data_IF_124173831373
#
_entry.id   IF_124173831373
#
_cell.length_a   1.000
_cell.length_b   1.000
_cell.length_c   1.000
_cell.angle_alpha   90.00
_cell.angle_beta   90.00
_cell.angle_gamma   90.00
#
_symmetry.space_group_name_H-M   'P 1'
#
loop_
_entity.id
_entity.type
_entity.pdbx_description
1 polymer ?
#
# COMPACT_ATOMS: atom_id res chain seq x y z
N UNK A 1 61.15 22.07 22.46
CA UNK A 1 60.00 23.04 21.52
C UNK A 1 58.64 22.64 21.82
N UNK A 2 58.35 23.97 21.95
CA UNK A 2 56.66 23.96 22.64
C UNK A 2 55.54 23.48 21.74
N UNK A 3 54.74 22.90 22.47
CA UNK A 3 53.00 22.84 21.77
C UNK A 3 52.35 23.63 22.39
N UNK A 4 51.43 24.77 21.77
CA UNK A 4 50.19 24.68 22.13
C UNK A 4 49.05 24.97 20.87
N UNK A 5 47.66 24.43 21.34
CA UNK A 5 46.87 24.59 20.38
C UNK A 5 45.35 24.03 20.32
N UNK A 6 45.02 24.09 21.84
CA UNK A 6 43.40 23.87 22.17
C UNK A 6 42.95 24.77 21.18
N UNK A 7 41.74 24.32 20.71
CA UNK A 7 40.30 25.16 20.95
C UNK A 7 39.04 24.30 20.55
N UNK A 8 38.47 24.48 21.48
CA UNK A 8 36.91 23.65 22.38
C UNK A 8 36.29 25.04 21.43
N UNK A 9 34.54 24.64 20.93
CA UNK A 9 34.10 25.19 20.89
C UNK A 9 32.75 24.64 20.93
N UNK A 10 31.90 24.67 22.49
CA UNK A 10 31.21 24.07 22.90
C UNK A 10 30.03 25.15 22.95
N UNK A 11 29.19 24.44 21.57
CA UNK A 11 27.59 25.37 21.35
C UNK A 11 26.75 24.41 22.19
N UNK A 12 26.28 24.71 23.31
CA UNK A 12 25.11 24.44 24.17
C UNK A 12 23.95 25.16 23.59
N UNK A 13 23.18 24.95 22.43
CA UNK A 13 21.65 25.95 22.79
C UNK A 13 20.63 24.85 23.21
N UNK A 14 20.20 25.12 24.76
CA UNK A 14 19.60 25.28 24.99
C UNK A 14 18.09 26.04 24.75
N UNK A 15 17.52 25.41 24.38
CA UNK A 15 15.86 26.48 24.05
C UNK A 15 15.21 25.59 24.04
N UNK A 16 14.05 26.42 25.56
CA UNK A 16 13.34 25.94 26.54
C UNK A 16 11.57 25.15 25.98
N UNK A 17 11.43 23.90 26.44
CA UNK A 17 10.27 23.36 26.28
C UNK A 17 8.90 24.49 26.58
N UNK A 18 7.80 24.29 26.39
CA UNK A 18 6.57 24.84 26.98
C UNK A 18 5.45 25.27 25.75
N UNK A 19 4.80 24.36 24.83
CA UNK A 19 3.23 24.56 24.12
C UNK A 19 2.68 23.58 24.30
N UNK A 20 2.27 23.20 25.20
CA UNK A 20 0.87 22.84 26.18
C UNK A 20 -0.46 23.06 25.25
N UNK A 21 -1.59 22.33 25.25
CA UNK A 21 -2.40 23.20 25.18
C UNK A 21 -3.63 23.54 24.64
N UNK A 22 -4.02 23.74 23.02
CA UNK A 22 -5.02 23.31 22.63
C UNK A 22 -5.21 23.24 21.02
N UNK A 23 -5.88 22.18 21.01
CA UNK A 23 -7.17 22.00 20.41
C UNK A 23 -7.84 21.00 20.73
N UNK A 24 -8.42 20.61 21.77
CA UNK A 24 -9.28 20.21 22.23
C UNK A 24 -11.01 20.87 21.73
N UNK A 25 -11.24 20.66 20.34
CA UNK A 25 -12.07 21.14 19.24
C UNK A 25 -13.15 20.03 18.46
N UNK A 26 -13.29 19.01 18.91
CA UNK A 26 -14.64 18.90 18.87
C UNK A 26 -14.91 18.46 17.25
N UNK A 27 -14.69 16.91 16.62
CA UNK A 27 -15.51 16.83 15.36
C UNK A 27 -16.08 15.62 16.15
N UNK A 28 -17.76 15.98 16.40
CA UNK A 28 -18.68 15.94 17.42
C UNK A 28 -19.46 14.55 16.30
N UNK A 29 -19.34 13.39 16.93
CA UNK A 29 -19.93 11.82 16.46
C UNK A 29 -22.05 12.55 15.85
N UNK A 30 -21.81 12.74 14.63
CA UNK A 30 -23.06 12.60 14.20
C UNK A 30 -23.94 11.51 14.27
N UNK A 31 -24.31 11.06 15.19
CA UNK A 31 -25.35 9.85 15.51
C UNK A 31 -26.52 9.64 14.17
N UNK A 32 -26.63 9.89 13.37
CA UNK A 32 -27.64 9.76 12.67
C UNK A 32 -28.97 8.54 13.61
N UNK A 33 -29.73 9.09 14.34
CA UNK A 33 -31.05 8.27 15.08
C UNK A 33 -32.03 8.18 13.96
N UNK A 34 -31.74 7.67 13.06
CA UNK A 34 -33.16 7.54 12.22
C UNK A 34 -34.44 7.02 12.98
N UNK A 35 -35.76 7.56 13.72
CA UNK A 35 -36.73 7.52 14.17
C UNK A 35 -37.77 6.58 13.44
N UNK A 36 -37.95 5.72 13.42
CA UNK A 36 -39.42 4.96 12.77
C UNK A 36 -40.69 5.68 12.53
N UNK A 37 -41.13 5.56 11.79
CA UNK A 37 -42.61 6.00 11.18
C UNK A 37 -43.01 4.28 11.34
N UNK A 38 -44.41 4.15 12.25
CA UNK A 38 -45.02 2.96 11.72
C UNK A 38 -46.02 2.96 10.72
N UNK A 39 -45.04 2.39 10.02
CA UNK A 39 -46.32 1.74 8.31
C UNK A 39 -47.25 1.06 8.90
N UNK A 40 -48.62 1.52 8.84
CA UNK A 40 -49.72 1.28 8.89
C UNK A 40 -49.47 -0.42 7.93
N UNK A 41 -49.48 -1.52 8.83
CA UNK A 41 -49.71 -2.46 7.93
C UNK A 41 -51.36 -2.55 7.47
N UNK A 42 -51.53 -2.82 6.21
CA UNK A 42 -52.92 -3.26 5.40
C UNK A 42 -53.05 -4.62 5.49
N UNK A 43 -54.38 -5.35 6.28
CA UNK A 43 -53.55 -6.36 5.58
C UNK A 43 -53.67 -7.34 4.45
N UNK A 44 -52.87 -8.05 3.97
CA UNK A 44 -52.56 -8.60 2.60
C UNK A 44 -53.93 -9.47 2.80
N UNK A 45 -54.63 -9.70 1.34
CA UNK A 45 -55.80 -9.94 0.79
C UNK A 45 -55.29 -11.57 1.03
N UNK A 46 -56.06 -12.54 1.44
CA UNK A 46 -55.52 -14.08 1.45
C UNK A 46 -55.13 -14.44 0.24
N UNK A 47 -53.83 -15.18 0.20
CA UNK A 47 -53.90 -15.98 -1.05
C UNK A 47 -54.52 -16.68 -1.87
N UNK A 48 -55.07 -16.91 -2.78
CA UNK A 48 -55.59 -17.53 -3.79
C UNK A 48 -54.39 -18.84 -3.72
N UNK A 49 -55.80 -19.69 -3.17
CA UNK A 49 -54.90 -21.29 -3.30
C UNK A 49 -54.24 -21.69 -4.67
N UNK A 50 -52.74 -21.26 -4.25
CA UNK A 50 -52.13 -21.39 -5.44
C UNK A 50 -51.67 -23.38 -5.40
N UNK A 51 -52.93 -23.95 -6.38
CA UNK A 51 -52.70 -24.74 -7.12
C UNK A 51 -51.10 -25.47 -7.29
N UNK A 52 -50.61 -26.53 -6.33
CA UNK A 52 -49.54 -26.87 -6.48
C UNK A 52 -49.56 -27.56 -7.63
N UNK A 53 -48.78 -26.92 -9.07
CA UNK A 53 -48.13 -27.14 -9.92
C UNK A 53 -46.53 -28.29 -9.55
N UNK A 54 -47.02 -29.43 -8.91
CA UNK A 54 -45.92 -30.83 -9.05
C UNK A 54 -44.99 -30.67 -9.90
N UNK A 55 -44.47 -29.41 -10.54
CA UNK A 55 -43.12 -29.39 -11.45
C UNK A 55 -42.51 -31.25 -11.02
N UNK A 56 -43.00 -31.94 -11.79
CA UNK A 56 -42.20 -33.53 -12.05
C UNK A 56 -40.56 -33.00 -11.95
N UNK A 57 -39.78 -32.97 -11.24
CA UNK A 57 -38.53 -32.56 -11.09
C UNK A 57 -38.27 -33.69 -11.70
N UNK A 58 -37.66 -34.12 -13.43
CA UNK A 58 -36.49 -35.09 -14.44
C UNK A 58 -35.93 -35.17 -13.21
N UNK A 59 -35.32 -35.96 -12.45
CA UNK A 59 -33.82 -36.12 -11.70
C UNK A 59 -32.63 -36.32 -13.04
N UNK A 60 -32.90 -36.49 -13.80
CA UNK A 60 -31.25 -36.73 -14.95
C UNK A 60 -31.07 -35.27 -15.89
N UNK A 61 -31.35 -33.87 -15.60
CA UNK A 61 -31.19 -32.86 -16.12
C UNK A 61 -29.78 -32.55 -15.78
N UNK A 62 -28.29 -32.80 -16.90
CA UNK A 62 -26.91 -32.30 -16.79
C UNK A 62 -27.23 -30.80 -17.18
N UNK A 63 -26.99 -30.04 -15.80
CA UNK A 63 -26.58 -28.71 -16.16
C UNK A 63 -25.69 -28.16 -16.23
N UNK A 64 -25.00 -27.71 -17.76
CA UNK A 64 -23.37 -27.41 -17.32
C UNK A 64 -23.37 -25.77 -17.27
N UNK A 65 -22.79 -25.22 -16.37
CA UNK A 65 -22.39 -24.10 -15.75
C UNK A 65 -21.35 -23.89 -16.41
N UNK A 66 -20.95 -22.12 -17.16
CA UNK A 66 -19.88 -21.59 -17.36
C UNK A 66 -19.21 -21.64 -16.08
N UNK A 67 -17.46 -22.66 -16.64
CA UNK A 67 -16.61 -22.23 -14.98
C UNK A 67 -15.90 -20.36 -14.88
N UNK A 68 -17.03 -20.26 -14.40
CA UNK A 68 -15.95 -18.61 -14.13
C UNK A 68 -14.91 -18.82 -13.18
N UNK A 69 -13.75 -18.49 -13.38
CA UNK A 69 -11.99 -18.59 -12.81
C UNK A 69 -12.17 -17.07 -12.49
N UNK A 70 -12.36 -16.88 -10.87
CA UNK A 70 -11.54 -15.86 -10.71
C UNK A 70 -9.97 -14.95 -11.29
N UNK A 71 -9.69 -14.22 -10.43
CA UNK A 71 -8.23 -13.67 -10.59
C UNK A 71 -7.35 -14.93 -9.95
N UNK A 72 -5.81 -14.88 -10.72
CA UNK A 72 -5.14 -15.92 -9.16
C UNK A 72 -5.03 -15.44 -7.91
N UNK A 73 -4.84 -15.91 -7.00
CA UNK A 73 -4.98 -16.17 -5.51
C UNK A 73 -3.50 -14.80 -4.89
N UNK A 74 -2.72 -14.62 -5.54
CA UNK A 74 -1.98 -13.53 -5.50
C UNK A 74 -1.27 -12.99 -6.74
N UNK A 75 -1.00 -11.72 -7.15
CA UNK A 75 -0.32 -11.38 -8.46
C UNK A 75 -0.61 -10.03 -7.79
N UNK A 76 1.03 -9.60 -7.56
CA UNK A 76 1.66 -8.58 -7.70
C UNK A 76 2.34 -8.20 -8.52
N UNK A 77 2.26 -6.97 -8.98
CA UNK A 77 2.62 -5.88 -10.60
C UNK A 77 3.34 -4.52 -10.10
N UNK A 78 4.16 -4.77 -10.96
CA UNK A 78 4.46 -2.95 -11.22
C UNK A 78 3.56 -2.31 -11.98
N UNK A 79 2.80 -1.37 -11.22
CA UNK A 79 1.75 -0.58 -11.44
C UNK A 79 2.25 0.62 -12.28
N UNK A 80 3.12 1.55 -11.92
CA UNK A 80 4.56 2.45 -11.99
C UNK A 80 5.13 2.43 -11.67
N UNK A 81 5.95 3.21 -12.41
CA UNK A 81 7.30 3.62 -12.06
C UNK A 81 7.59 5.17 -12.35
N UNK A 82 8.23 5.84 -11.56
CA UNK A 82 8.48 7.83 -11.55
C UNK A 82 9.83 7.49 -11.71
N UNK A 83 10.35 7.41 -13.08
CA UNK A 83 11.61 7.52 -13.26
C UNK A 83 12.39 8.86 -13.71
N UNK A 84 12.13 9.82 -14.18
CA UNK A 84 12.07 11.12 -14.34
C UNK A 84 12.07 12.04 -13.40
N UNK A 85 12.95 12.21 -12.18
CA UNK A 85 12.33 12.96 -11.22
C UNK A 85 12.26 14.49 -11.36
N UNK A 86 11.30 14.41 -10.75
CA UNK A 86 11.07 16.61 -10.83
C UNK A 86 12.64 17.43 -10.18
N UNK A 87 13.00 16.92 -8.94
CA UNK A 87 14.49 17.29 -8.48
C UNK A 87 15.54 16.63 -8.74
N UNK A 88 16.68 17.49 -8.72
CA UNK A 88 17.82 17.12 -8.93
C UNK A 88 18.74 15.80 -8.43
N UNK A 89 19.30 14.57 -8.87
CA UNK A 89 19.66 14.14 -8.47
C UNK A 89 18.90 12.43 -7.76
N UNK A 90 17.58 13.11 -8.23
CA UNK A 90 16.25 11.82 -8.11
C UNK A 90 15.86 11.22 -7.28
N UNK A 91 15.93 12.05 -5.89
CA UNK A 91 15.53 11.48 -4.69
C UNK A 91 13.92 10.85 -4.77
N UNK A 92 12.73 11.57 -5.37
CA UNK A 92 11.75 11.17 -5.46
C UNK A 92 11.08 9.85 -6.85
N UNK A 93 12.42 9.40 -7.20
CA UNK A 93 12.02 8.12 -7.96
C UNK A 93 11.55 7.42 -7.14
N UNK A 94 9.96 6.40 -7.59
CA UNK A 94 9.46 5.64 -7.16
C UNK A 94 8.83 4.40 -7.85
N UNK A 95 8.59 3.55 -7.48
CA UNK A 95 7.70 2.29 -7.84
C UNK A 95 6.55 1.75 -6.72
N UNK A 96 5.57 1.59 -8.06
CA UNK A 96 3.77 1.44 -7.40
C UNK A 96 3.77 0.13 -7.30
N UNK A 97 3.62 -0.66 -6.53
CA UNK A 97 3.32 -2.12 -6.23
C UNK A 97 1.84 -2.27 -6.17
N UNK A 98 1.46 -3.26 -7.08
CA UNK A 98 -0.16 -3.24 -7.10
C UNK A 98 -0.51 -4.41 -7.00
N UNK A 99 -1.55 -5.16 -5.80
CA UNK A 99 -1.70 -6.62 -5.57
C UNK A 99 -3.38 -6.60 -6.40
N UNK A 100 -2.90 -7.32 -7.93
CA UNK A 100 -4.46 -7.16 -8.66
C UNK A 100 -5.16 -8.67 -8.51
N UNK A 101 -4.61 -9.40 -6.91
CA UNK A 101 -4.56 -11.00 -6.68
C UNK A 101 -6.29 -10.93 -5.94
N UNK A 102 -6.75 -11.63 -5.43
CA UNK A 102 -7.76 -11.84 -4.35
C UNK A 102 -7.52 -12.10 -3.03
N UNK A 103 -5.93 -12.43 -2.93
CA UNK A 103 -5.40 -12.64 -1.31
C UNK A 103 -4.22 -11.61 -1.06
N UNK A 104 -4.56 -11.43 0.15
CA UNK A 104 -3.09 -10.98 0.30
C UNK A 104 -1.64 -11.33 0.17
N UNK A 105 -0.70 -10.70 -0.28
CA UNK A 105 0.80 -10.97 -0.53
C UNK A 105 1.65 -10.11 0.84
N UNK A 106 2.39 -10.97 1.00
CA UNK A 106 3.22 -10.77 1.82
C UNK A 106 4.30 -10.59 1.33
N UNK A 107 5.38 -9.43 1.13
CA UNK A 107 6.64 -8.98 0.30
C UNK A 107 7.83 -8.81 1.52
N UNK A 108 7.60 -10.06 2.39
CA UNK A 108 9.01 -10.31 2.52
C UNK A 108 9.99 -11.09 2.05
N UNK A 109 11.47 -10.68 1.40
CA UNK A 109 12.31 -11.36 0.67
C UNK A 109 11.89 -11.09 -0.99
N UNK A 110 11.04 -10.23 -1.31
CA UNK A 110 10.17 -9.39 -2.43
C UNK A 110 11.50 -8.86 -2.79
N UNK A 111 11.88 -8.70 -4.36
CA UNK A 111 12.51 -7.39 -4.98
C UNK A 111 12.63 -6.79 -6.20
N UNK A 112 13.21 -5.78 -5.98
CA UNK A 112 13.27 -4.98 -7.18
C UNK A 112 14.69 -5.14 -8.12
N UNK A 113 14.70 -5.30 -9.37
CA UNK A 113 15.27 -5.11 -9.99
C UNK A 113 16.10 -4.47 -10.93
N UNK A 114 16.81 -3.36 -11.22
CA UNK A 114 16.98 -2.50 -12.43
C UNK A 114 18.68 -2.88 -13.14
N UNK A 115 18.53 -2.96 -14.26
CA UNK A 115 19.97 -3.50 -14.38
C UNK A 115 20.51 -4.11 -13.71
N UNK A 116 21.89 -3.43 -13.19
CA UNK A 116 22.91 -4.65 -11.77
C UNK A 116 22.38 -4.24 -10.79
N UNK A 117 21.66 -3.78 -10.29
CA UNK A 117 21.01 -3.07 -9.14
C UNK A 117 20.09 -3.67 -8.72
N UNK A 118 19.85 -3.81 -7.29
CA UNK A 118 19.07 -4.96 -6.16
C UNK A 118 18.64 -4.22 -5.31
N UNK A 119 17.14 -4.22 -4.76
CA UNK A 119 16.82 -3.81 -3.38
C UNK A 119 15.85 -4.84 -3.14
N UNK A 120 15.87 -5.06 -1.97
CA UNK A 120 14.88 -6.17 -1.09
C UNK A 120 14.17 -5.83 -0.13
N UNK A 121 12.87 -6.34 0.30
CA UNK A 121 11.90 -6.16 1.44
C UNK A 121 12.73 -6.97 2.16
N UNK A 122 13.53 -6.45 3.39
CA UNK A 122 14.05 -7.40 4.70
C UNK A 122 13.30 -8.38 4.83
N UNK A 123 13.64 -9.79 5.02
CA UNK A 123 13.39 -11.16 5.27
C UNK A 123 12.00 -10.65 7.10
N UNK A 124 13.03 -9.93 7.27
CA UNK A 124 11.78 -9.58 8.77
C UNK A 124 10.72 -8.69 8.85
N UNK A 125 10.67 -8.31 7.30
CA UNK A 125 9.40 -7.17 7.41
C UNK A 125 7.83 -8.07 7.40
N UNK A 126 6.99 -7.20 8.36
CA UNK A 126 5.82 -7.58 8.19
C UNK A 126 4.89 -7.18 7.38
N UNK A 127 5.38 -6.22 6.16
CA UNK A 127 4.62 -5.46 4.73
C UNK A 127 3.83 -6.78 4.33
N UNK A 128 1.91 -6.41 4.30
CA UNK A 128 1.84 -7.12 3.71
C UNK A 128 0.55 -6.22 2.65
N UNK A 129 0.91 -6.70 1.65
CA UNK A 129 0.14 -5.42 0.44
C UNK A 129 -1.54 -6.50 0.16
N UNK A 130 -2.50 -5.65 0.94
CA UNK A 130 -3.47 -6.86 0.63
C UNK A 130 -4.53 -6.63 -0.62
N UNK A 131 -5.36 -7.44 -0.51
CA UNK A 131 -6.12 -7.65 -2.14
C UNK A 131 -6.93 -6.33 -2.82
N UNK A 132 -6.19 -6.36 -4.36
CA UNK A 132 -6.90 -4.87 -4.79
C UNK A 132 -6.22 -3.40 -4.74
N UNK A 133 -5.14 -3.48 -3.33
CA UNK A 133 -4.63 -2.41 -3.07
C UNK A 133 -3.10 -2.28 -3.61
N UNK A 134 -2.83 -0.80 -3.70
CA UNK A 134 -1.57 -0.44 -4.40
C UNK A 134 -0.46 0.14 -2.86
N UNK A 135 0.66 0.30 -3.13
CA UNK A 135 1.81 0.79 -2.38
C UNK A 135 2.80 1.63 -3.35
N UNK A 136 2.95 2.57 -2.88
CA UNK A 136 4.50 3.32 -3.13
C UNK A 136 5.48 2.88 -2.23
N UNK A 137 6.57 2.62 -2.88
CA UNK A 137 7.81 2.82 -2.77
C UNK A 137 8.69 3.79 -3.47
N UNK A 138 9.72 4.55 -2.39
CA UNK A 138 10.48 5.97 -3.51
C UNK A 138 11.86 5.59 -3.10
N UNK A 139 12.64 6.14 -3.72
CA UNK A 139 14.36 6.19 -2.97
C UNK A 139 14.53 7.04 -2.05
N UNK A 140 13.82 8.51 -1.94
CA UNK A 140 13.89 8.84 -0.34
C UNK A 140 12.11 9.58 0.06
N UNK A 141 11.85 9.01 0.94
CA UNK A 141 10.43 9.38 1.70
C UNK A 141 10.39 10.50 1.46
N UNK A 142 10.87 11.18 2.26
CA UNK A 142 10.67 12.85 2.67
C UNK A 142 10.49 13.80 0.90
N UNK A 143 11.76 13.50 0.40
CA UNK A 143 11.34 13.94 -1.54
C UNK A 143 10.00 13.50 -1.64
N UNK A 144 9.73 12.19 -1.96
CA UNK A 144 8.50 11.61 -2.74
C UNK A 144 7.32 12.64 -2.40
N UNK A 145 7.09 12.75 -0.71
CA UNK A 145 5.93 13.13 -0.50
C UNK A 145 5.96 14.49 -0.99
N UNK A 146 6.85 15.53 -0.62
CA UNK A 146 6.90 16.97 -1.37
C UNK A 146 6.73 17.54 -2.53
N UNK A 147 6.97 16.26 -3.12
CA UNK A 147 6.94 16.31 -5.33
C UNK A 147 5.46 15.62 -5.41
N UNK A 148 4.81 15.25 -4.80
CA UNK A 148 3.70 14.21 -4.94
C UNK A 148 2.16 14.38 -3.88
N UNK A 149 2.96 15.08 -2.95
CA UNK A 149 1.85 15.02 -1.63
C UNK A 149 1.24 13.42 -1.10
N UNK A 150 2.03 12.90 -1.65
CA UNK A 150 1.34 11.25 -1.28
C UNK A 150 2.50 10.39 -0.54
N UNK A 151 1.93 9.44 0.41
CA UNK A 151 3.04 8.78 1.18
C UNK A 151 3.39 7.34 1.04
N UNK A 152 4.51 7.09 1.06
CA UNK A 152 4.73 6.04 0.80
C UNK A 152 5.18 4.98 2.13
N UNK A 153 5.37 3.65 1.87
CA UNK A 153 5.32 2.13 2.29
C UNK A 153 6.46 2.10 2.44
N UNK A 154 7.82 2.02 1.91
CA UNK A 154 9.20 1.86 1.75
C UNK A 154 10.15 2.58 1.34
N UNK A 155 11.19 2.58 1.54
CA UNK A 155 12.32 3.69 0.96
C UNK A 155 13.69 2.69 0.28
N UNK A 156 14.72 3.45 -0.52
CA UNK A 156 15.90 2.32 -1.01
C UNK A 156 17.10 3.46 -0.61
N UNK A 157 17.20 4.54 -0.47
CA UNK A 157 18.24 5.33 -0.71
C UNK A 157 18.58 5.74 0.59
N UNK A 158 18.13 6.82 1.30
CA UNK A 158 18.92 7.53 2.31
C UNK A 158 17.63 7.30 3.69
N UNK A 159 17.56 6.74 4.55
CA UNK A 159 16.85 6.81 5.60
C UNK A 159 16.37 8.27 5.90
N UNK A 160 15.16 8.98 5.58
CA UNK A 160 14.63 9.75 5.21
C UNK A 160 13.30 10.24 6.66
N UNK A 161 12.96 8.71 6.58
CA UNK A 161 11.53 8.99 7.50
C UNK A 161 11.75 7.08 8.05
N UNK A 162 12.19 7.42 9.61
CA UNK A 162 12.61 6.44 9.81
C UNK A 162 10.87 5.70 10.15
N UNK A 163 10.08 5.98 10.26
CA UNK A 163 8.38 5.03 10.21
C UNK A 163 8.23 4.43 8.90
N UNK A 164 9.04 4.87 7.79
CA UNK A 164 9.33 4.18 6.62
C UNK A 164 10.17 3.04 6.68
N UNK A 165 9.37 1.86 5.99
CA UNK A 165 10.42 0.62 5.93
C UNK A 165 11.34 0.85 4.94
N UNK A 166 12.73 0.82 5.38
CA UNK A 166 13.86 0.81 4.41
C UNK A 166 14.19 -0.64 3.66
N UNK A 167 14.38 -0.33 2.62
CA UNK A 167 14.82 -1.75 2.08
C UNK A 167 16.30 -2.30 1.50
N UNK A 168 16.45 -3.18 1.63
CA UNK A 168 18.12 -3.61 1.99
C UNK A 168 18.56 -3.49 0.59
N UNK A 169 19.44 -2.65 0.60
CA UNK A 169 20.29 -2.43 -0.89
C UNK A 169 20.14 -1.07 -1.43
N UNK A 170 20.28 -0.53 -3.29
CA UNK A 170 20.37 1.05 -3.47
C UNK A 170 19.80 0.66 -4.82
N UNK A 171 18.67 1.25 -5.01
CA UNK A 171 18.37 1.23 -6.48
C UNK A 171 18.07 2.39 -7.40
N UNK A 172 18.79 2.37 -8.65
CA UNK A 172 18.58 4.20 -9.19
C UNK A 172 17.86 3.38 -10.66
N UNK A 173 16.93 4.04 -11.26
CA UNK A 173 16.10 3.60 -12.01
C UNK A 173 16.42 4.73 -13.39
N UNK A 174 17.14 3.90 -14.31
CA UNK A 174 17.87 4.39 -15.48
C UNK A 174 17.07 5.17 -16.16
N UNK A 175 17.41 6.75 -16.50
CA UNK A 175 16.82 8.07 -17.42
C UNK A 175 17.24 7.57 -19.22
N UNK A 176 18.21 6.46 -19.20
CA UNK A 176 18.33 6.47 -20.81
C UNK A 176 17.55 4.75 -20.77
N UNK A 177 16.33 4.59 -20.22
CA UNK A 177 15.49 3.22 -20.38
C UNK A 177 17.02 2.11 -19.79
N UNK A 178 15.96 1.09 -19.76
CA UNK A 178 15.95 0.04 -18.92
C UNK A 178 15.09 -1.12 -18.82
N UNK A 179 15.40 -2.05 -18.26
CA UNK A 179 14.46 -3.37 -17.74
C UNK A 179 14.26 -2.97 -16.16
N UNK A 180 12.93 -2.44 -15.46
CA UNK A 180 12.86 -2.93 -14.08
C UNK A 180 12.45 -4.24 -13.98
N UNK A 181 11.99 -4.89 -12.85
CA UNK A 181 11.76 -6.57 -13.00
C UNK A 181 11.13 -6.39 -11.31
N UNK A 182 10.52 -7.22 -11.09
CA UNK A 182 10.01 -7.40 -9.63
C UNK A 182 10.40 -9.58 -9.33
N UNK A 183 10.79 -10.13 -8.32
CA UNK A 183 10.53 -10.66 -7.99
C UNK A 183 10.79 -11.16 -6.81
N UNK A 184 9.66 -12.81 -6.58
CA UNK A 184 9.46 -12.96 -5.37
C UNK A 184 10.52 -13.45 -4.78
N UNK A 185 9.78 -14.09 -3.12
CA UNK A 185 10.56 -14.43 -2.23
C UNK A 185 11.58 -15.86 -2.58
N UNK A 186 11.15 -16.54 -3.99
CA UNK A 186 11.71 -17.44 -4.39
C UNK A 186 12.94 -16.84 -5.62
N UNK A 187 12.72 -15.43 -5.84
CA UNK A 187 13.92 -15.24 -6.81
C UNK A 187 13.38 -15.61 -8.64
N UNK A 188 12.27 -15.60 -8.25
CA UNK A 188 11.13 -15.83 -9.85
C UNK A 188 10.58 -14.59 -10.07
N UNK A 189 10.84 -14.18 -11.78
CA UNK A 189 10.44 -13.03 -11.81
C UNK A 189 8.57 -13.01 -12.16
N UNK A 190 7.93 -12.31 -11.67
CA UNK A 190 6.48 -11.91 -11.96
C UNK A 190 5.93 -11.57 -12.36
#
# INVERSE_FOLDING_TARGET
MQSPGMRRAAGVVLLTATLSLLLLATLTTLRLTAAGLPASRQPAPAPAALHPTTHEISPTQQVWLPHIVGPSAARVLIGAAHVDSAVSYEPDEAVLLWNVGGTAQSLAGWSFQANSRRVTFPLTTTLVLAPRTRLWCAAQAEAFRTSFGEEVYCEWAEDTDAAVLDLDGTLTLPNSGGALTLRDAEDHLV
#
